data_IF_447123636142
#
_entry.id   IF_447123636142
#
_cell.length_a   1.000
_cell.length_b   1.000
_cell.length_c   1.000
_cell.angle_alpha   90.00
_cell.angle_beta   90.00
_cell.angle_gamma   90.00
#
_symmetry.space_group_name_H-M   'P 1'
#
loop_
_entity.id
_entity.type
_entity.pdbx_description
1 polymer ?
#
# COMPACT_ATOMS: atom_id res chain seq x y z
N UNK A 1 -30.38 -62.16 -9.35
CA UNK A 1 -30.07 -62.35 -11.30
C UNK A 1 -29.87 -60.67 -12.07
N UNK A 2 -28.78 -60.85 -12.82
CA UNK A 2 -28.31 -61.89 -13.35
C UNK A 2 -27.04 -62.27 -13.29
N UNK A 3 -26.55 -63.10 -14.17
CA UNK A 3 -24.77 -63.21 -14.42
C UNK A 3 -24.22 -62.59 -15.02
N UNK A 4 -22.91 -62.16 -14.46
CA UNK A 4 -21.65 -62.28 -15.92
C UNK A 4 -20.36 -61.76 -15.37
N UNK A 5 -19.36 -62.53 -15.07
CA UNK A 5 -18.24 -63.12 -15.81
C UNK A 5 -17.23 -61.96 -16.08
N UNK A 6 -15.80 -62.06 -16.33
CA UNK A 6 -14.66 -62.84 -15.63
C UNK A 6 -14.01 -61.52 -15.78
N UNK A 7 -12.75 -62.20 -15.27
CA UNK A 7 -11.60 -62.96 -14.50
C UNK A 7 -10.50 -62.80 -14.71
N UNK A 8 -9.56 -63.34 -13.22
CA UNK A 8 -7.86 -63.24 -13.20
C UNK A 8 -7.43 -62.76 -11.79
N UNK A 9 -7.07 -63.27 -10.42
CA UNK A 9 -5.78 -64.46 -10.41
C UNK A 9 -4.96 -62.65 -10.21
N UNK A 10 -3.92 -63.05 -8.81
CA UNK A 10 -3.74 -64.07 -7.62
C UNK A 10 -3.38 -63.75 -6.45
N UNK A 11 -2.95 -64.63 -5.68
CA UNK A 11 -2.53 -64.17 -4.15
C UNK A 11 -1.02 -63.52 -3.89
N UNK A 12 -0.75 -63.21 -2.77
CA UNK A 12 0.22 -63.03 -2.24
C UNK A 12 1.07 -63.89 -2.16
N UNK A 13 2.72 -63.66 -1.93
CA UNK A 13 3.71 -64.37 -0.81
C UNK A 13 4.66 -62.91 -0.27
N UNK A 14 5.22 -63.20 0.63
CA UNK A 14 5.90 -62.18 1.74
C UNK A 14 7.76 -62.37 1.35
N UNK A 15 8.64 -61.57 1.24
CA UNK A 15 9.49 -61.53 1.47
C UNK A 15 10.69 -60.31 1.73
N UNK A 16 10.90 -59.92 3.15
CA UNK A 16 12.27 -58.81 3.16
C UNK A 16 13.45 -58.88 2.86
N UNK A 17 14.17 -57.75 1.98
CA UNK A 17 15.91 -57.60 1.40
C UNK A 17 16.58 -56.74 2.54
N UNK A 18 17.63 -56.92 2.97
CA UNK A 18 18.41 -56.75 3.77
C UNK A 18 19.76 -55.45 3.24
N UNK A 19 20.05 -54.21 4.05
CA UNK A 19 20.68 -53.36 3.32
C UNK A 19 22.22 -53.72 3.16
N UNK A 20 22.33 -53.90 1.91
CA UNK A 20 23.99 -53.47 1.69
C UNK A 20 24.52 -52.11 1.54
N UNK A 21 25.71 -51.77 2.20
CA UNK A 21 26.67 -50.56 1.60
C UNK A 21 27.95 -51.16 0.93
N UNK A 22 28.39 -49.92 0.09
CA UNK A 22 29.50 -50.38 -0.80
C UNK A 22 29.95 -48.85 -0.82
N UNK A 23 31.26 -49.11 -0.29
CA UNK A 23 31.96 -47.84 -0.69
C UNK A 23 32.77 -47.72 -1.94
N UNK A 24 33.09 -46.78 -2.77
CA UNK A 24 34.31 -46.89 -3.70
C UNK A 24 34.98 -45.19 -3.72
N UNK A 25 36.06 -45.16 -3.51
CA UNK A 25 37.27 -44.53 -3.60
C UNK A 25 37.48 -43.75 -4.43
N UNK A 26 37.34 -42.67 -5.11
CA UNK A 26 38.61 -42.14 -6.41
C UNK A 26 39.06 -40.98 -5.92
N UNK A 27 40.54 -40.29 -6.73
CA UNK A 27 41.78 -39.58 -6.14
C UNK A 27 41.33 -38.39 -6.35
N UNK A 28 42.10 -37.39 -5.64
CA UNK A 28 42.89 -36.53 -6.35
C UNK A 28 43.90 -36.32 -7.67
N UNK A 29 44.11 -35.19 -8.31
CA UNK A 29 45.03 -34.18 -8.04
C UNK A 29 44.53 -33.72 -9.67
N UNK A 30 45.70 -32.72 -10.01
CA UNK A 30 45.54 -31.37 -10.50
C UNK A 30 46.31 -31.49 -12.17
N UNK A 31 45.70 -30.89 -13.52
CA UNK A 31 45.92 -29.77 -14.06
C UNK A 31 45.24 -29.09 -15.23
N UNK A 32 44.97 -28.32 -14.80
CA UNK A 32 44.69 -26.57 -15.74
C UNK A 32 43.79 -26.96 -17.37
N UNK A 33 42.88 -26.54 -17.12
CA UNK A 33 42.40 -25.62 -17.82
C UNK A 33 41.15 -24.52 -17.45
N UNK A 34 41.20 -23.10 -17.84
CA UNK A 34 40.29 -22.23 -17.42
C UNK A 34 39.05 -22.25 -18.60
N UNK A 35 37.98 -22.37 -18.09
CA UNK A 35 37.10 -21.47 -18.63
C UNK A 35 35.81 -20.59 -17.61
N UNK A 36 36.05 -19.06 -18.45
CA UNK A 36 35.34 -18.02 -18.15
C UNK A 36 34.34 -17.65 -16.99
N UNK A 37 34.75 -16.86 -15.91
CA UNK A 37 34.14 -16.23 -14.92
C UNK A 37 32.66 -15.64 -15.31
N UNK A 38 31.66 -16.49 -14.40
CA UNK A 38 30.47 -16.27 -14.76
C UNK A 38 30.06 -15.27 -13.39
N UNK A 39 29.86 -14.26 -13.53
CA UNK A 39 29.53 -13.30 -12.25
C UNK A 39 27.94 -13.52 -12.33
N UNK A 40 27.28 -14.19 -11.31
CA UNK A 40 26.01 -14.36 -10.76
C UNK A 40 26.32 -14.09 -9.33
N UNK A 41 25.28 -13.03 -8.76
CA UNK A 41 24.44 -12.92 -7.55
C UNK A 41 25.47 -11.75 -6.90
N UNK A 42 25.42 -10.55 -7.05
CA UNK A 42 25.67 -9.12 -6.48
C UNK A 42 24.38 -8.30 -7.01
N UNK A 43 23.33 -8.60 -7.88
CA UNK A 43 22.27 -7.74 -7.78
C UNK A 43 21.05 -8.12 -7.06
N UNK A 44 20.92 -9.37 -6.61
CA UNK A 44 19.76 -9.43 -5.56
C UNK A 44 19.77 -9.32 -4.19
N UNK A 45 20.58 -9.28 -3.51
CA UNK A 45 20.67 -9.04 -1.89
C UNK A 45 20.48 -7.27 -1.78
N UNK A 46 21.43 -6.23 -2.57
CA UNK A 46 21.22 -5.33 -2.85
C UNK A 46 19.98 -4.77 -3.13
N UNK A 47 19.18 -5.16 -4.38
CA UNK A 47 17.90 -4.83 -4.71
C UNK A 47 16.77 -5.07 -3.08
N UNK A 48 17.19 -6.41 -2.48
CA UNK A 48 16.28 -6.40 -1.44
C UNK A 48 16.61 -5.74 -0.13
N UNK A 49 17.96 -5.05 -0.04
CA UNK A 49 18.01 -3.80 1.39
C UNK A 49 17.04 -3.02 1.10
N UNK A 50 17.41 -2.88 -0.21
CA UNK A 50 16.27 -1.14 -0.89
C UNK A 50 14.97 -1.62 -0.35
N UNK A 51 14.06 -2.25 -0.18
CA UNK A 51 12.76 -2.36 0.02
C UNK A 51 12.68 -2.00 1.48
N UNK A 52 13.50 -2.96 2.34
CA UNK A 52 13.12 -2.39 3.89
C UNK A 52 14.17 -1.18 4.01
N UNK A 53 14.87 -0.24 3.15
CA UNK A 53 15.23 1.34 3.59
C UNK A 53 13.82 2.35 4.08
N UNK A 54 14.06 2.71 5.10
CA UNK A 54 13.09 3.43 5.40
C UNK A 54 12.05 3.57 6.74
N UNK A 55 12.18 2.04 6.56
CA UNK A 55 11.18 1.22 7.78
C UNK A 55 11.44 1.53 9.08
N UNK A 56 12.39 2.42 9.28
CA UNK A 56 12.85 2.61 11.06
C UNK A 56 11.80 2.96 12.49
N UNK A 57 11.81 2.41 12.79
CA UNK A 57 10.72 2.55 14.16
C UNK A 57 9.00 2.06 13.57
N UNK A 58 8.66 1.09 11.95
CA UNK A 58 7.76 1.02 11.91
C UNK A 58 7.40 -0.32 12.35
N UNK A 59 6.07 -0.16 13.02
CA UNK A 59 5.29 -1.34 13.52
C UNK A 59 4.70 -1.83 12.72
N UNK A 60 4.63 -3.15 12.11
CA UNK A 60 3.70 -4.09 11.39
C UNK A 60 2.46 -4.39 11.42
N UNK A 61 1.48 -4.76 10.92
CA UNK A 61 0.38 -5.59 11.12
C UNK A 61 0.79 -6.84 11.83
N UNK A 62 2.18 -7.70 11.01
CA UNK A 62 2.33 -8.96 11.97
C UNK A 62 2.61 -8.77 13.41
N UNK A 63 3.46 -7.64 13.92
CA UNK A 63 4.23 -7.04 14.78
C UNK A 63 2.28 -6.87 16.14
N UNK A 64 1.60 -6.54 15.44
CA UNK A 64 0.38 -6.02 16.33
C UNK A 64 -0.26 -7.14 16.52
N UNK A 65 -0.47 -7.86 15.32
CA UNK A 65 -1.29 -9.00 15.33
C UNK A 65 -0.81 -9.98 16.49
N UNK A 66 0.21 -10.45 16.44
CA UNK A 66 1.22 -11.31 17.07
C UNK A 66 1.48 -10.90 18.84
N UNK A 67 0.85 -9.77 19.09
CA UNK A 67 1.31 -9.45 20.46
C UNK A 67 -0.23 -8.72 21.29
N UNK A 68 -1.46 -9.05 20.42
CA UNK A 68 -2.59 -8.55 21.01
C UNK A 68 -2.48 -7.15 21.58
N UNK A 69 -1.89 -6.18 20.01
CA UNK A 69 -2.17 -4.54 20.62
C UNK A 69 -3.23 -3.93 20.63
N UNK A 70 -2.70 -3.38 21.35
CA UNK A 70 -3.87 -2.01 21.96
C UNK A 70 -3.03 -0.98 21.79
N UNK A 71 -3.67 0.01 21.05
CA UNK A 71 -2.88 1.35 21.30
C UNK A 71 -3.29 2.34 22.24
N UNK A 72 -2.33 2.67 22.88
CA UNK A 72 -2.48 3.70 23.64
C UNK A 72 -1.64 5.19 22.79
N UNK A 73 -2.30 6.32 22.96
CA UNK A 73 -2.11 7.64 22.54
C UNK A 73 -0.59 8.33 23.61
N UNK A 74 -0.91 7.90 24.71
CA UNK A 74 0.37 7.88 25.60
C UNK A 74 1.60 7.70 25.43
N UNK A 75 1.59 6.04 24.50
CA UNK A 75 3.04 5.29 24.08
C UNK A 75 3.45 6.87 23.25
N UNK A 76 4.86 6.00 22.47
CA UNK A 76 5.57 6.52 21.65
C UNK A 76 5.33 6.31 20.01
N UNK A 77 3.69 5.50 20.07
CA UNK A 77 3.32 5.36 18.69
C UNK A 77 2.93 6.22 18.02
N UNK A 78 2.97 6.60 16.84
CA UNK A 78 2.22 7.62 16.12
C UNK A 78 1.43 6.66 14.91
N UNK A 79 -0.02 7.50 14.22
CA UNK A 79 -0.54 6.57 13.50
C UNK A 79 0.21 7.31 12.35
N UNK A 80 0.12 6.70 10.94
CA UNK A 80 0.55 7.56 10.05
C UNK A 80 -0.34 7.22 8.89
N UNK A 81 -1.29 8.52 8.11
CA UNK A 81 -2.46 8.01 6.93
C UNK A 81 -1.32 8.39 5.95
N UNK A 82 -0.84 7.40 5.21
CA UNK A 82 -0.33 7.45 3.68
C UNK A 82 -1.92 7.85 2.80
N UNK A 83 -2.30 9.07 2.66
CA UNK A 83 -3.20 9.28 1.86
C UNK A 83 -3.69 9.29 0.48
N UNK A 84 -3.92 8.34 0.02
CA UNK A 84 -3.99 8.38 -1.57
C UNK A 84 -4.93 9.01 -1.83
N UNK A 85 -5.28 10.10 -3.23
CA UNK A 85 -6.25 10.73 -3.61
C UNK A 85 -7.53 9.59 -4.41
N UNK A 86 -8.63 10.30 -3.78
CA UNK A 86 -9.80 9.47 -4.13
C UNK A 86 -10.49 8.36 -3.27
N UNK A 87 -9.79 7.66 -2.34
CA UNK A 87 -9.98 6.48 -1.44
C UNK A 87 -10.83 6.85 -0.69
N UNK A 88 -11.95 7.85 -0.32
CA UNK A 88 -12.12 7.99 0.47
C UNK A 88 -11.71 8.75 2.10
N UNK A 89 -10.50 8.76 1.92
CA UNK A 89 -9.74 9.20 3.28
C UNK A 89 -10.05 10.47 3.67
N UNK A 90 -10.32 11.77 3.79
CA UNK A 90 -11.54 12.87 3.96
C UNK A 90 -12.61 12.10 5.20
N UNK A 91 -13.47 11.45 4.72
CA UNK A 91 -14.17 10.84 5.91
C UNK A 91 -13.68 10.02 6.86
N UNK A 92 -12.63 9.07 6.07
CA UNK A 92 -11.56 8.00 7.13
C UNK A 92 -10.57 9.22 8.36
N UNK A 93 -10.05 10.18 7.95
CA UNK A 93 -9.69 11.32 8.52
C UNK A 93 -10.48 11.62 9.62
N UNK A 94 -11.56 11.98 9.09
CA UNK A 94 -12.74 12.60 10.20
C UNK A 94 -13.20 11.47 10.74
N UNK A 95 -13.14 10.18 10.40
CA UNK A 95 -13.83 9.03 11.12
C UNK A 95 -12.09 8.46 12.97
N UNK A 96 -11.02 8.48 12.35
CA UNK A 96 -10.21 8.83 13.29
C UNK A 96 -9.83 9.71 14.42
N UNK A 97 -9.71 11.19 13.90
CA UNK A 97 -9.72 12.40 14.65
C UNK A 97 -11.12 12.55 15.45
N UNK A 98 -12.30 12.05 15.58
CA UNK A 98 -13.41 12.73 15.63
C UNK A 98 -14.61 11.44 16.52
N UNK A 99 -14.40 10.45 15.85
CA UNK A 99 -15.00 9.20 16.64
C UNK A 99 -14.05 7.71 17.13
N UNK A 100 -13.07 8.16 17.35
CA UNK A 100 -11.99 6.91 18.12
C UNK A 100 -12.47 7.36 19.40
N UNK A 101 -12.83 6.00 19.80
CA UNK A 101 -12.93 6.01 21.96
C UNK A 101 -11.61 5.75 22.29
N UNK A 102 -11.15 6.96 22.46
CA UNK A 102 -9.47 6.71 23.16
C UNK A 102 -9.56 8.52 24.01
N UNK A 103 -8.68 8.10 24.89
CA UNK A 103 -8.00 9.05 25.94
C UNK A 103 -6.39 9.00 25.90
N UNK A 104 -5.96 10.51 25.70
CA UNK A 104 -6.63 11.63 25.20
C UNK A 104 -6.82 11.26 23.67
N UNK A 105 -8.50 12.22 23.47
CA UNK A 105 -9.02 12.66 22.39
C UNK A 105 -8.58 13.53 22.06
N UNK A 106 -8.66 13.35 20.50
CA UNK A 106 -8.32 15.00 19.13
C UNK A 106 -8.98 16.26 20.08
N UNK A 107 -8.59 17.18 20.19
CA UNK A 107 -9.35 18.80 20.23
C UNK A 107 -9.45 19.33 18.89
N UNK A 108 -11.01 19.07 18.47
CA UNK A 108 -11.37 19.27 17.18
C UNK A 108 -11.75 21.59 17.20
N UNK A 109 -11.37 22.17 16.70
CA UNK A 109 -12.06 23.42 16.76
C UNK A 109 -12.57 24.21 15.78
N UNK A 110 -12.36 23.13 14.67
CA UNK A 110 -13.64 23.15 13.13
C UNK A 110 -13.82 22.27 12.36
N UNK A 111 -14.02 22.15 11.70
CA UNK A 111 -14.64 20.91 10.38
C UNK A 111 -13.48 20.18 10.39
N UNK A 112 -12.09 20.49 9.76
CA UNK A 112 -11.25 19.95 9.42
C UNK A 112 -10.22 20.79 10.27
N UNK A 113 -10.05 21.18 11.46
CA UNK A 113 -8.79 21.14 12.52
C UNK A 113 -9.04 20.51 13.39
N UNK A 114 -8.07 19.19 13.72
CA UNK A 114 -8.15 18.72 15.29
C UNK A 114 -6.97 18.40 15.60
N UNK A 115 -6.51 18.39 16.93
CA UNK A 115 -4.96 18.44 17.04
C UNK A 115 -5.24 17.34 18.52
N UNK A 116 -4.45 16.03 17.64
CA UNK A 116 -4.16 14.58 18.47
C UNK A 116 -2.80 14.58 18.92
N UNK A 117 -3.16 15.30 20.36
CA UNK A 117 -1.93 15.17 21.00
C UNK A 117 -2.15 14.06 22.41
N UNK A 118 -1.29 13.47 22.87
CA UNK A 118 -0.97 12.77 24.07
C UNK A 118 -0.70 13.81 25.31
N UNK A 119 -0.48 12.91 26.66
CA UNK A 119 -0.47 13.96 28.06
C UNK A 119 0.60 14.49 27.92
N UNK A 120 1.56 14.62 27.23
CA UNK A 120 3.30 15.05 27.15
C UNK A 120 3.21 16.00 26.16
N UNK A 121 2.00 16.58 24.97
CA UNK A 121 1.41 17.23 23.98
C UNK A 121 2.42 16.75 22.91
N UNK A 122 2.62 15.62 22.74
CA UNK A 122 2.96 14.60 21.61
C UNK A 122 2.00 14.69 20.63
N UNK A 123 1.79 14.07 18.89
CA UNK A 123 1.46 13.91 18.15
C UNK A 123 1.15 12.47 18.03
N UNK A 124 -0.02 12.09 17.81
CA UNK A 124 0.05 10.43 18.05
C UNK A 124 -0.76 9.70 17.03
N UNK A 125 -1.29 10.94 16.03
CA UNK A 125 -2.14 11.04 15.00
C UNK A 125 -1.20 11.75 13.87
N UNK A 126 -0.82 11.49 12.46
CA UNK A 126 -1.01 12.23 11.57
C UNK A 126 -1.69 12.01 10.57
N UNK A 127 -2.74 12.53 10.17
CA UNK A 127 -3.89 12.28 9.32
C UNK A 127 -3.73 12.75 7.49
N UNK A 128 -3.09 13.80 7.95
CA UNK A 128 -2.48 15.02 6.71
C UNK A 128 -3.52 16.18 6.96
N UNK A 129 -4.96 16.05 6.41
CA UNK A 129 -5.50 17.44 6.20
C UNK A 129 -6.29 17.67 7.48
N UNK A 130 -6.81 16.83 8.30
CA UNK A 130 -7.45 17.21 9.66
C UNK A 130 -6.21 17.72 10.95
N UNK A 131 -5.43 17.20 10.92
CA UNK A 131 -3.80 16.98 12.03
C UNK A 131 -3.25 18.33 11.78
N UNK A 132 -1.77 17.62 12.00
CA UNK A 132 -0.41 18.68 11.64
C UNK A 132 -0.65 19.10 10.32
N UNK A 133 -1.37 18.99 9.28
CA UNK A 133 -1.70 19.16 7.68
C UNK A 133 -0.56 18.54 7.27
N UNK A 134 0.38 18.12 6.21
CA UNK A 134 1.08 18.05 5.47
C UNK A 134 2.67 18.24 5.64
N UNK A 135 2.88 17.22 7.23
CA UNK A 135 4.37 17.69 7.10
C UNK A 135 5.71 17.08 6.22
N UNK A 136 5.06 15.92 5.53
CA UNK A 136 5.99 15.33 4.31
C UNK A 136 5.82 16.00 2.98
N UNK A 137 4.73 16.67 2.37
CA UNK A 137 4.24 16.83 1.75
C UNK A 137 2.72 16.77 1.48
N UNK A 138 1.95 17.70 0.09
CA UNK A 138 0.55 16.99 0.02
C UNK A 138 0.46 15.99 -0.98
N UNK A 139 -0.57 15.07 0.18
CA UNK A 139 -0.33 13.48 -0.46
C UNK A 139 1.00 13.06 -0.20
N UNK A 140 2.38 13.08 0.71
CA UNK A 140 2.77 12.57 0.72
C UNK A 140 3.14 11.27 0.55
N UNK A 141 3.68 10.47 -0.94
CA UNK A 141 3.69 9.18 -0.75
C UNK A 141 4.33 8.11 0.31
N UNK A 142 4.62 6.36 0.42
CA UNK A 142 5.02 5.88 0.55
C UNK A 142 6.71 6.52 0.92
N UNK A 143 7.81 6.75 -0.48
CA UNK A 143 8.79 7.37 -0.56
C UNK A 143 9.31 8.26 0.69
N UNK A 144 8.20 9.65 0.41
CA UNK A 144 8.15 10.54 0.94
C UNK A 144 7.93 10.46 2.31
N UNK A 145 7.15 9.88 2.67
CA UNK A 145 6.66 9.66 4.40
C UNK A 145 8.05 9.11 4.69
N UNK A 146 8.29 7.65 4.57
CA UNK A 146 9.41 7.18 5.36
C UNK A 146 11.03 7.77 4.75
N UNK A 147 11.43 8.45 4.19
CA UNK A 147 12.14 9.31 3.83
C UNK A 147 11.82 10.78 4.99
N UNK A 148 11.10 11.28 5.46
CA UNK A 148 10.64 13.04 6.14
C UNK A 148 10.48 12.41 7.47
N UNK A 149 9.64 11.32 8.08
CA UNK A 149 8.38 11.60 9.16
C UNK A 149 9.35 11.92 10.47
N UNK A 150 10.40 10.88 10.38
CA UNK A 150 11.37 10.82 11.82
C UNK A 150 11.93 11.93 12.07
N UNK A 151 12.81 12.83 11.43
CA UNK A 151 13.31 14.45 10.99
C UNK A 151 12.30 15.37 11.29
N UNK A 152 11.14 14.97 10.67
CA UNK A 152 10.04 15.97 11.23
C UNK A 152 9.68 16.41 12.28
N UNK A 153 9.48 15.17 12.94
CA UNK A 153 9.02 14.73 14.79
C UNK A 153 10.47 15.18 15.34
N UNK A 154 11.44 14.82 14.84
CA UNK A 154 12.63 15.15 16.06
C UNK A 154 12.97 16.71 16.70
N UNK A 155 11.93 17.48 14.82
CA UNK A 155 12.33 19.40 14.79
C UNK A 155 11.17 19.84 15.34
N UNK A 156 10.00 18.92 15.44
CA UNK A 156 8.99 19.35 16.03
C UNK A 156 8.48 19.34 16.97
N UNK A 157 8.80 18.48 18.15
CA UNK A 157 9.22 17.93 19.09
C UNK A 157 9.65 18.60 19.88
N UNK A 158 11.11 18.96 19.22
CA UNK A 158 12.75 19.23 19.67
C UNK A 158 13.40 18.79 20.31
N UNK A 159 13.33 17.38 20.47
CA UNK A 159 13.71 16.17 21.18
C UNK A 159 14.00 15.04 19.92
N UNK A 160 14.92 14.07 20.30
CA UNK A 160 15.24 13.13 19.72
C UNK A 160 14.45 11.98 20.38
N UNK A 161 13.58 11.45 20.22
CA UNK A 161 12.83 10.11 20.61
C UNK A 161 12.73 8.57 19.07
N UNK A 162 13.24 7.68 20.20
CA UNK A 162 12.34 6.42 19.49
C UNK A 162 10.77 6.32 19.38
N UNK A 163 10.53 6.23 18.48
CA UNK A 163 8.92 6.26 18.02
C UNK A 163 8.87 5.17 17.06
N UNK A 164 7.58 4.77 17.02
CA UNK A 164 6.90 3.59 16.85
C UNK A 164 5.67 4.25 15.50
N UNK A 165 5.98 3.76 14.26
CA UNK A 165 5.23 4.58 13.33
C UNK A 165 4.09 3.76 12.93
N UNK A 166 2.85 3.18 13.25
CA UNK A 166 1.62 2.62 13.15
C UNK A 166 1.11 3.59 11.66
N UNK A 167 1.75 2.55 10.61
CA UNK A 167 1.47 3.09 8.72
C UNK A 167 0.28 2.29 8.45
N UNK A 168 -0.68 3.50 7.66
CA UNK A 168 -1.73 2.77 7.51
C UNK A 168 -2.69 3.28 6.61
N UNK A 169 -3.23 2.81 5.56
CA UNK A 169 -3.83 3.74 4.43
C UNK A 169 -5.33 2.96 3.65
N UNK A 170 -5.93 3.76 3.23
CA UNK A 170 -7.37 3.35 2.19
C UNK A 170 -6.79 3.25 0.94
N UNK A 171 -7.20 2.34 0.20
CA UNK A 171 -7.41 1.76 -1.12
C UNK A 171 -8.93 1.72 -1.57
N UNK A 172 -9.20 2.11 -3.36
CA UNK A 172 -10.15 1.82 -3.77
C UNK A 172 -10.40 1.19 -5.17
N UNK A 173 -11.48 0.64 -5.74
CA UNK A 173 -11.63 0.10 -7.31
C UNK A 173 -10.71 1.22 -7.81
N UNK A 174 -9.62 0.43 -8.86
CA UNK A 174 -9.03 1.33 -9.36
C UNK A 174 -9.55 2.46 -10.39
N UNK A 175 -10.69 1.73 -11.13
CA UNK A 175 -11.19 2.68 -12.23
C UNK A 175 -11.94 3.53 -11.40
N UNK A 176 -12.93 3.31 -10.27
CA UNK A 176 -13.61 3.88 -9.68
C UNK A 176 -13.05 5.46 -9.07
N UNK A 177 -11.90 4.77 -8.61
CA UNK A 177 -10.70 5.88 -8.18
C UNK A 177 -10.35 6.72 -9.09
N UNK A 178 -9.72 6.10 -10.70
CA UNK A 178 -9.53 6.83 -11.76
C UNK A 178 -10.38 8.31 -12.50
N UNK A 179 -11.77 7.45 -12.55
CA UNK A 179 -12.97 8.20 -12.57
C UNK A 179 -13.29 9.32 -11.57
N UNK A 180 -13.67 9.20 -10.76
CA UNK A 180 -13.20 9.74 -9.40
C UNK A 180 -12.55 10.97 -9.38
N UNK A 181 -11.33 10.67 -9.92
CA UNK A 181 -10.11 11.83 -10.05
C UNK A 181 -10.08 12.41 -11.02
N UNK A 182 -10.28 12.07 -12.61
CA UNK A 182 -10.93 12.98 -13.32
C UNK A 182 -11.73 14.11 -12.98
N UNK A 183 -13.00 13.37 -12.12
CA UNK A 183 -14.16 14.68 -12.56
C UNK A 183 -14.01 15.55 -11.34
N UNK A 184 -12.68 15.15 -9.79
CA UNK A 184 -12.35 15.88 -9.50
C UNK A 184 -11.29 17.39 -9.98
N UNK A 185 -10.24 16.87 -10.80
CA UNK A 185 -9.69 17.79 -12.04
C UNK A 185 -10.69 18.47 -12.65
N UNK A 186 -11.57 17.59 -13.39
CA UNK A 186 -12.51 18.50 -14.03
C UNK A 186 -13.30 19.76 -13.19
N UNK A 187 -12.92 20.10 -12.35
CA UNK A 187 -13.62 20.83 -11.19
C UNK A 187 -12.44 22.01 -10.63
N UNK A 188 -11.44 21.64 -11.44
CA UNK A 188 -10.13 22.48 -10.72
C UNK A 188 -9.04 21.94 -9.90
N UNK A 189 -9.51 20.63 -9.38
CA UNK A 189 -8.25 19.86 -8.52
C UNK A 189 -6.85 19.66 -9.14
N UNK A 190 -5.80 20.04 -9.11
CA UNK A 190 -4.69 20.21 -9.25
C UNK A 190 -3.39 19.04 -8.75
N UNK A 191 -3.63 19.16 -7.41
CA UNK A 191 -2.05 18.34 -6.38
C UNK A 191 -0.97 19.18 -6.67
N UNK A 192 -0.77 20.16 -7.88
CA UNK A 192 0.57 20.59 -7.81
C UNK A 192 1.43 20.75 -7.36
N UNK A 193 2.43 19.61 -7.11
CA UNK A 193 3.60 20.27 -5.67
C UNK A 193 4.66 19.92 -6.30
N UNK A 194 6.10 19.91 -5.74
CA UNK A 194 7.37 18.84 -6.18
C UNK A 194 7.22 17.72 -5.15
N UNK A 195 7.77 16.52 -6.16
CA UNK A 195 7.75 15.77 -5.17
C UNK A 195 9.47 15.61 -4.69
N UNK A 196 9.03 14.44 -3.61
CA UNK A 196 10.82 14.23 -2.87
C UNK A 196 11.27 12.52 -3.26
N UNK A 197 12.30 12.34 -3.66
CA UNK A 197 12.37 11.23 -3.25
C UNK A 197 14.48 10.71 -3.64
N UNK A 198 15.02 9.96 -2.79
CA UNK A 198 16.59 9.76 -2.23
C UNK A 198 16.86 11.78 -1.29
N UNK A 199 15.84 11.75 -1.10
CA UNK A 199 16.18 13.28 0.08
C UNK A 199 16.04 14.30 -1.16
N UNK A 200 16.22 14.17 -2.55
CA UNK A 200 16.17 15.57 -3.81
C UNK A 200 14.86 15.67 -3.89
N UNK A 201 14.42 16.71 -4.46
CA UNK A 201 12.96 17.27 -4.97
C UNK A 201 13.49 17.21 -6.49
N UNK A 202 12.15 16.74 -7.03
CA UNK A 202 12.36 16.54 -8.74
C UNK A 202 12.70 17.86 -9.16
N UNK A 203 13.91 17.61 -9.66
CA UNK A 203 14.88 18.52 -10.59
C UNK A 203 14.22 18.51 -11.96
N UNK A 204 13.65 18.11 -12.86
CA UNK A 204 12.85 18.03 -13.48
C UNK A 204 11.54 17.81 -13.41
N UNK A 205 10.83 19.06 -14.35
CA UNK A 205 9.59 19.33 -14.11
C UNK A 205 8.92 17.70 -14.67
N UNK A 206 7.68 16.88 -13.99
CA UNK A 206 7.31 15.50 -14.23
C UNK A 206 6.35 16.26 -15.66
N UNK A 207 6.41 15.38 -16.45
CA UNK A 207 5.53 16.03 -17.82
C UNK A 207 4.24 17.04 -17.39
N UNK A 208 3.63 17.77 -17.67
CA UNK A 208 2.50 18.62 -17.19
C UNK A 208 1.35 18.30 -18.12
N UNK A 209 0.22 17.90 -18.05
CA UNK A 209 -0.67 17.74 -17.98
C UNK A 209 -1.19 19.48 -18.87
N UNK A 210 -1.26 20.04 -17.59
CA UNK A 210 -1.80 21.38 -17.91
C UNK A 210 -1.20 22.40 -16.94
N UNK A 211 -1.07 23.75 -17.14
CA UNK A 211 -0.05 24.87 -16.71
C UNK A 211 -0.17 25.01 -15.20
N UNK A 212 -1.75 25.83 -15.00
CA UNK A 212 -2.48 26.40 -13.88
C UNK A 212 -3.66 24.94 -13.32
N UNK A 213 -4.31 25.01 -14.07
CA UNK A 213 -5.09 24.23 -13.57
C UNK A 213 -5.96 23.66 -15.02
N UNK A 214 -6.45 22.30 -14.36
CA UNK A 214 -7.18 21.04 -15.69
C UNK A 214 -8.74 21.14 -15.19
N UNK A 215 -8.98 22.47 -15.52
CA UNK A 215 -11.01 22.73 -15.38
C UNK A 215 -11.48 22.52 -16.73
N UNK A 216 -12.68 21.74 -16.24
CA UNK A 216 -13.42 21.21 -17.58
C UNK A 216 -12.67 20.32 -18.64
N UNK A 217 -11.74 19.62 -18.91
CA UNK A 217 -10.89 18.39 -19.04
C UNK A 217 -11.70 17.41 -19.59
N UNK A 218 -11.70 16.93 -20.68
CA UNK A 218 -12.72 15.53 -21.44
C UNK A 218 -12.25 14.80 -20.76
N UNK A 219 -12.77 13.39 -21.04
CA UNK A 219 -12.16 12.38 -20.62
C UNK A 219 -11.35 11.56 -21.48
N UNK A 220 -11.04 12.07 -22.75
CA UNK A 220 -10.13 11.54 -23.69
C UNK A 220 -8.90 12.31 -23.24
N UNK A 221 -9.04 13.61 -23.44
CA UNK A 221 -8.06 14.38 -23.10
C UNK A 221 -7.18 14.15 -21.57
N UNK A 222 -8.02 14.00 -20.44
CA UNK A 222 -7.30 12.79 -19.19
C UNK A 222 -6.72 11.88 -19.70
N UNK A 223 -7.57 10.69 -20.18
CA UNK A 223 -6.71 9.26 -20.48
C UNK A 223 -5.24 9.97 -21.54
N UNK A 224 -5.30 10.57 -22.82
CA UNK A 224 -4.51 10.28 -23.20
C UNK A 224 -3.39 11.75 -23.32
N UNK A 225 -3.10 11.90 -22.30
CA UNK A 225 -1.87 12.83 -21.21
C UNK A 225 -0.98 11.64 -21.06
N UNK A 226 0.19 11.56 -21.26
CA UNK A 226 1.56 10.94 -21.00
C UNK A 226 1.32 11.15 -19.60
N UNK A 227 2.03 12.52 -19.07
CA UNK A 227 2.06 13.11 -17.59
C UNK A 227 1.01 12.57 -16.27
N UNK A 228 -0.20 12.15 -17.12
CA UNK A 228 -1.22 12.15 -16.00
C UNK A 228 -1.14 11.52 -14.74
N UNK A 229 -0.70 11.58 -13.56
CA UNK A 229 -0.67 10.77 -12.08
C UNK A 229 -1.68 10.36 -11.70
N UNK A 230 -2.35 10.45 -12.85
CA UNK A 230 -3.86 9.69 -11.87
C UNK A 230 -3.32 8.06 -12.57
N UNK A 231 -2.70 7.74 -13.60
CA UNK A 231 -2.68 6.32 -13.81
C UNK A 231 -1.54 5.86 -12.83
N UNK A 232 -2.06 4.46 -12.28
CA UNK A 232 -1.30 3.63 -11.62
C UNK A 232 -0.84 4.22 -10.00
N UNK A 233 -1.95 4.88 -9.82
CA UNK A 233 -1.82 5.91 -8.50
C UNK A 233 -1.34 5.14 -7.63
N UNK A 234 -2.06 4.61 -6.76
CA UNK A 234 -2.34 3.56 -5.83
C UNK A 234 -0.88 2.80 -5.53
N UNK A 235 -0.04 2.09 -6.99
CA UNK A 235 0.90 1.59 -6.74
C UNK A 235 1.87 2.23 -7.02
N UNK A 236 2.00 3.64 -7.82
CA UNK A 236 3.37 4.54 -7.37
C UNK A 236 3.34 4.77 -5.65
N UNK A 237 2.07 5.42 -5.70
CA UNK A 237 2.08 5.75 -4.06
C UNK A 237 2.25 4.68 -2.90
N UNK A 238 2.24 3.60 -3.22
CA UNK A 238 2.29 2.61 -2.11
C UNK A 238 3.89 2.12 -2.54
N UNK A 239 4.71 2.57 -3.43
CA UNK A 239 5.69 1.89 -3.84
C UNK A 239 7.13 3.05 -3.27
N UNK A 240 8.50 2.12 -2.89
CA UNK A 240 8.72 2.79 -2.29
C UNK A 240 9.99 3.18 -4.13
N UNK A 241 10.03 4.70 -4.52
CA UNK A 241 10.29 4.96 -6.02
C UNK A 241 12.08 4.60 -6.00
N UNK A 242 12.09 5.11 -4.97
CA UNK A 242 14.36 4.92 -4.90
C UNK A 242 14.42 3.54 -5.82
N UNK A 243 13.90 2.25 -5.63
CA UNK A 243 14.20 1.24 -6.36
C UNK A 243 13.95 1.46 -7.63
N UNK A 244 13.05 2.32 -8.01
CA UNK A 244 13.02 2.22 -9.70
C UNK A 244 13.32 4.04 -10.23
N UNK A 245 14.30 4.39 -10.01
CA UNK A 245 15.22 5.97 -9.87
C UNK A 245 13.97 7.23 -9.68
N UNK A 246 13.30 6.69 -8.84
CA UNK A 246 12.23 7.79 -8.59
C UNK A 246 11.02 8.59 -9.36
N UNK A 247 11.71 9.24 -10.34
CA UNK A 247 10.74 9.58 -11.13
C UNK A 247 10.98 9.72 -12.53
N UNK A 248 12.51 9.04 -12.76
CA UNK A 248 13.00 9.19 -14.12
C UNK A 248 13.07 7.55 -14.36
N UNK A 249 12.15 7.73 -16.15
CA UNK A 249 11.67 7.03 -16.37
C UNK A 249 12.61 6.65 -17.80
N UNK A 250 13.27 7.20 -17.73
CA UNK A 250 14.78 7.00 -19.06
C UNK A 250 15.61 5.99 -18.65
N UNK A 251 15.90 5.76 -16.86
CA UNK A 251 16.87 4.53 -17.05
C UNK A 251 16.77 3.07 -16.35
N UNK A 252 15.57 2.84 -16.43
CA UNK A 252 14.59 1.62 -16.31
C UNK A 252 13.70 1.23 -17.46
N UNK A 253 13.80 0.45 -17.82
CA UNK A 253 12.93 -0.21 -19.24
C UNK A 253 11.31 -0.31 -18.48
N UNK A 254 10.15 0.01 -19.04
CA UNK A 254 8.89 0.28 -18.48
C UNK A 254 8.58 -1.01 -18.17
N UNK A 255 8.50 -2.17 -18.55
CA UNK A 255 8.26 -3.43 -18.29
C UNK A 255 9.03 -4.06 -16.79
N UNK A 256 10.34 -3.40 -16.44
CA UNK A 256 10.80 -4.22 -15.22
C UNK A 256 10.79 -3.06 -14.19
N UNK A 257 10.56 -1.64 -15.04
CA UNK A 257 10.25 -0.51 -14.09
C UNK A 257 8.63 -1.09 -12.98
N UNK A 258 7.82 -1.60 -14.33
CA UNK A 258 6.59 -1.56 -13.68
C UNK A 258 6.23 -2.76 -12.38
N UNK A 259 7.22 -3.82 -13.01
CA UNK A 259 7.25 -4.52 -11.87
C UNK A 259 7.40 -4.54 -10.54
N UNK A 260 8.93 -3.70 -10.41
CA UNK A 260 9.39 -3.57 -9.30
C UNK A 260 8.68 -2.53 -8.32
N UNK A 261 7.98 -1.26 -8.68
CA UNK A 261 7.07 -0.88 -8.54
C UNK A 261 5.98 -1.53 -7.86
N UNK A 262 5.21 -2.68 -8.61
CA UNK A 262 4.21 -3.23 -7.87
C UNK A 262 4.72 -4.38 -6.89
N UNK A 263 5.52 -4.83 -7.29
CA UNK A 263 5.91 -5.57 -5.90
C UNK A 263 6.55 -4.99 -4.75
N UNK A 264 7.06 -3.78 -5.10
CA UNK A 264 7.61 -2.88 -3.67
C UNK A 264 5.94 -2.52 -2.88
N UNK A 265 4.76 -1.93 -3.92
CA UNK A 265 3.74 -1.42 -3.26
C UNK A 265 3.01 -2.27 -2.56
N UNK A 266 2.74 -4.41 -3.29
CA UNK A 266 2.98 -4.99 -2.42
C UNK A 266 3.09 -5.55 -1.51
N UNK A 267 4.41 -5.39 -1.09
CA UNK A 267 5.35 -5.58 0.03
C UNK A 267 4.98 -4.38 0.86
N UNK A 268 4.87 -3.35 0.81
CA UNK A 268 4.53 -2.17 1.54
C UNK A 268 3.50 -2.38 2.54
N UNK A 269 2.54 -2.31 1.36
CA UNK A 269 0.82 -2.58 1.97
C UNK A 269 0.65 -4.02 3.20
N UNK A 270 1.52 -5.02 2.58
CA UNK A 270 1.12 -6.32 3.58
C UNK A 270 1.39 -5.81 4.82
N UNK A 271 2.72 -5.53 4.96
CA UNK A 271 3.86 -4.79 6.05
C UNK A 271 3.05 -3.40 6.83
N UNK A 272 2.25 -2.80 6.25
CA UNK A 272 1.25 -1.94 6.84
C UNK A 272 0.43 -2.29 7.73
N UNK A 273 0.42 -1.56 8.96
CA UNK A 273 -0.28 -2.04 10.34
C UNK A 273 -1.58 -2.17 9.99
N UNK A 274 -2.32 -1.64 8.79
CA UNK A 274 -3.55 -1.31 8.69
C UNK A 274 -4.00 -0.83 7.47
N UNK A 275 -4.87 -1.81 6.48
CA UNK A 275 -5.14 -0.88 5.28
C UNK A 275 -7.08 -1.18 5.22
N UNK A 276 -7.65 -0.33 5.01
CA UNK A 276 -9.19 -0.23 4.24
C UNK A 276 -9.54 -0.20 2.88
N UNK A 277 -10.64 -0.89 2.41
CA UNK A 277 -11.18 -0.69 1.38
C UNK A 277 -12.07 0.35 0.89
N UNK A 278 -12.56 1.52 0.16
CA UNK A 278 -13.58 2.11 -0.21
C UNK A 278 -14.91 1.88 -0.02
N UNK A 279 -14.88 0.30 -0.59
CA UNK A 279 -16.29 -0.24 -0.44
C UNK A 279 -16.70 -0.92 0.44
N UNK A 280 -16.01 -1.44 1.43
CA UNK A 280 -16.35 -2.18 2.97
C UNK A 280 -16.00 -1.15 3.98
N UNK A 281 -17.21 -0.52 4.05
CA UNK A 281 -17.40 0.53 5.41
C UNK A 281 -16.94 0.16 6.95
N UNK A 282 -18.27 -0.85 6.74
CA UNK A 282 -18.42 -1.44 8.13
C UNK A 282 -17.61 -2.33 8.51
N UNK A 283 -16.84 -3.27 7.33
CA UNK A 283 -15.64 -4.63 7.52
C UNK A 283 -14.26 -3.37 7.94
N UNK A 284 -13.87 -2.54 7.28
CA UNK A 284 -13.04 -1.12 7.64
C UNK A 284 -13.28 -1.26 9.41
N UNK A 285 -14.09 -0.94 9.79
CA UNK A 285 -14.39 -0.65 11.13
C UNK A 285 -13.84 -1.76 12.18
N UNK A 286 -14.51 -3.00 11.66
CA UNK A 286 -14.33 -4.48 12.42
C UNK A 286 -12.85 -4.29 12.37
N UNK A 287 -12.25 -4.70 11.43
CA UNK A 287 -10.88 -4.89 11.36
C UNK A 287 -9.89 -3.75 11.88
N UNK A 288 -10.40 -2.25 11.83
CA UNK A 288 -9.58 -1.26 12.50
C UNK A 288 -9.83 -1.31 13.67
N UNK A 289 -10.75 -1.68 14.63
CA UNK A 289 -11.28 -1.84 16.11
C UNK A 289 -10.57 -3.20 16.50
N UNK A 290 -10.00 -4.16 15.81
CA UNK A 290 -9.22 -5.59 15.70
C UNK A 290 -8.08 -5.59 16.34
N UNK A 291 -7.13 -4.32 14.93
CA UNK A 291 -6.01 -4.75 14.73
C UNK A 291 -5.32 -3.53 15.84
N UNK A 292 -5.98 -2.32 17.14
CA UNK A 292 -5.29 -1.37 17.24
C UNK A 292 -6.46 -1.69 18.38
N UNK A 293 -7.19 -2.66 18.83
CA UNK A 293 -7.45 -2.80 20.45
C UNK A 293 -7.95 -1.26 20.70
N UNK A 294 -9.30 -0.97 19.60
CA UNK A 294 -9.56 0.38 20.27
C UNK A 294 -11.30 0.13 19.73
N UNK A 295 -12.04 1.11 19.93
CA UNK A 295 -13.63 1.28 19.29
C UNK A 295 -13.72 2.63 19.21
N UNK A 296 -14.74 2.65 17.88
CA UNK A 296 -15.46 3.59 17.51
C UNK A 296 -16.46 4.39 18.32
N UNK A 297 -16.84 5.42 18.47
CA UNK A 297 -18.38 5.75 19.30
C UNK A 297 -19.13 6.14 18.11
N UNK A 298 -18.75 5.72 17.20
CA UNK A 298 -19.90 6.03 15.42
C UNK A 298 -19.77 4.70 14.64
N UNK A 299 -21.09 4.07 14.58
CA UNK A 299 -20.25 2.54 13.24
C UNK A 299 -20.47 3.17 11.96
N UNK A 300 -19.49 2.54 11.44
CA UNK A 300 -19.54 2.81 10.17
C UNK A 300 -21.20 2.24 9.29
N UNK A 301 -20.66 3.24 8.41
CA UNK A 301 -21.92 3.04 7.55
C UNK A 301 -22.21 3.36 5.93
N UNK A 302 -22.43 2.60 5.23
CA UNK A 302 -22.17 1.85 3.72
C UNK A 302 -22.59 3.40 3.34
N UNK A 303 -22.05 4.37 2.44
CA UNK A 303 -22.71 5.66 1.58
C UNK A 303 -23.43 4.97 0.93
N UNK A 304 -24.63 5.11 1.39
CA UNK A 304 -26.11 5.18 0.22
C UNK A 304 -25.75 6.60 -0.66
N UNK A 305 -24.95 7.49 -0.86
CA UNK A 305 -24.99 8.34 -1.67
C UNK A 305 -23.86 7.76 -2.88
N UNK A 306 -24.08 7.84 -4.54
CA UNK A 306 -23.35 7.35 -5.34
C UNK A 306 -22.34 8.19 -5.67
N UNK A 307 -21.08 7.69 -5.30
CA UNK A 307 -20.13 8.73 -5.83
C UNK A 307 -20.01 9.01 -7.51
N UNK A 308 -18.96 10.48 -7.25
CA UNK A 308 -18.76 10.64 -8.69
C UNK A 308 -18.30 9.71 -10.26
N UNK A 309 -17.51 8.48 -9.53
CA UNK A 309 -17.31 7.37 -10.46
C UNK A 309 -18.85 7.02 -10.78
N UNK A 310 -19.70 6.25 -9.93
CA UNK A 310 -21.03 6.10 -9.57
C UNK A 310 -22.19 6.64 -10.68
N UNK A 311 -21.92 8.20 -10.69
CA UNK A 311 -22.93 8.82 -11.45
C UNK A 311 -22.73 9.10 -12.69
N UNK A 312 -20.99 8.89 -13.43
CA UNK A 312 -20.70 8.46 -14.71
C UNK A 312 -20.32 7.92 -15.15
N UNK A 313 -21.28 6.73 -14.74
CA UNK A 313 -20.52 4.97 -15.49
C UNK A 313 -21.41 5.07 -16.87
N UNK A 314 -22.44 5.83 -16.90
CA UNK A 314 -23.04 5.86 -18.34
C UNK A 314 -22.40 7.03 -19.36
N UNK A 315 -21.52 7.93 -18.67
CA UNK A 315 -20.58 8.84 -19.41
C UNK A 315 -19.42 7.71 -20.03
N UNK A 316 -19.22 6.87 -20.23
CA UNK A 316 -18.25 6.78 -20.45
C UNK A 316 -18.26 5.27 -21.26
N UNK A 317 -17.67 5.02 -22.60
CA UNK A 317 -17.59 4.13 -23.66
C UNK A 317 -16.91 3.18 -23.23
N UNK A 318 -17.69 1.72 -24.14
CA UNK A 318 -16.21 0.76 -23.69
C UNK A 318 -14.99 1.04 -24.32
N UNK A 319 -15.01 1.23 -25.25
CA UNK A 319 -13.22 1.79 -25.79
C UNK A 319 -12.98 2.72 -24.47
N UNK A 320 -13.12 3.69 -24.05
CA UNK A 320 -12.83 4.28 -22.85
C UNK A 320 -12.23 3.38 -22.12
N UNK A 321 -13.29 2.99 -21.33
CA UNK A 321 -13.58 1.99 -20.02
C UNK A 321 -11.92 0.80 -20.23
N UNK A 322 -12.03 -0.06 -21.32
CA UNK A 322 -10.86 -0.96 -22.10
C UNK A 322 -9.66 0.13 -21.52
N UNK A 323 -9.60 1.11 -22.48
CA UNK A 323 -7.91 2.35 -22.09
C UNK A 323 -7.81 2.86 -20.72
N UNK A 324 -8.83 2.87 -19.66
CA UNK A 324 -8.67 3.15 -18.53
C UNK A 324 -8.22 1.86 -17.59
N UNK A 325 -8.61 0.90 -17.74
CA UNK A 325 -8.28 -0.43 -17.45
C UNK A 325 -6.65 -0.78 -18.00
N UNK A 326 -6.15 -0.51 -19.55
CA UNK A 326 -5.19 -0.60 -20.00
C UNK A 326 -3.84 -0.02 -18.86
N UNK A 327 -4.24 1.44 -18.95
CA UNK A 327 -3.77 2.44 -17.81
C UNK A 327 -3.76 2.13 -16.80
N UNK A 328 -4.57 1.62 -16.03
CA UNK A 328 -4.18 1.24 -14.22
C UNK A 328 -4.46 -0.28 -14.20
N UNK A 329 -3.24 -0.74 -15.19
CA UNK A 329 -3.20 -2.45 -15.03
C UNK A 329 -2.83 -2.79 -13.65
N UNK A 330 -1.51 -2.02 -13.13
CA UNK A 330 -1.27 -2.37 -11.26
C UNK A 330 -1.31 -1.78 -10.66
N UNK A 331 -2.70 -1.20 -10.66
CA UNK A 331 -3.42 -0.60 -9.60
C UNK A 331 -4.37 -1.63 -9.54
N UNK A 332 -5.27 -2.12 -10.98
CA UNK A 332 -5.74 -3.15 -10.79
C UNK A 332 -5.22 -4.37 -10.28
N UNK A 333 -3.80 -5.05 -10.40
CA UNK A 333 -3.32 -6.08 -9.88
C UNK A 333 -3.19 -5.90 -8.61
N UNK A 334 -2.39 -4.69 -8.16
CA UNK A 334 -2.71 -4.61 -6.73
C UNK A 334 -4.10 -4.31 -6.10
N UNK A 335 -5.17 -4.03 -6.69
CA UNK A 335 -6.33 -3.89 -5.68
C UNK A 335 -6.70 -5.10 -5.71
N UNK A 336 -6.96 -6.08 -6.38
CA UNK A 336 -7.18 -7.88 -6.16
C UNK A 336 -6.42 -8.49 -5.22
N UNK A 337 -5.06 -7.98 -5.10
CA UNK A 337 -4.08 -8.65 -4.23
C UNK A 337 -4.53 -8.20 -2.91
N UNK A 338 -4.58 -6.67 -3.00
CA UNK A 338 -5.18 -5.92 -1.56
C UNK A 338 -7.05 -6.79 -1.05
N UNK A 339 -7.25 -7.16 -1.73
CA UNK A 339 -8.37 -7.55 -1.76
C UNK A 339 -8.53 -8.68 -1.34
N UNK A 340 -8.05 -9.67 -1.15
CA UNK A 340 -7.68 -11.07 -1.06
C UNK A 340 -7.07 -11.13 0.49
N UNK A 341 -5.66 -10.27 0.92
CA UNK A 341 -4.92 -9.66 1.86
C UNK A 341 -6.12 -9.45 2.96
N UNK A 342 -6.97 -8.52 2.54
CA UNK A 342 -7.90 -7.71 3.50
C UNK A 342 -9.06 -8.95 3.85
N UNK A 343 -9.67 -9.74 3.10
CA UNK A 343 -10.25 -10.81 3.40
C UNK A 343 -9.67 -11.98 4.57
N UNK A 344 -8.68 -12.43 3.89
CA UNK A 344 -7.73 -13.41 4.93
C UNK A 344 -7.51 -12.51 6.04
N UNK A 345 -7.62 -10.91 6.36
CA UNK A 345 -7.13 -10.53 7.67
C UNK A 345 -8.46 -10.36 8.57
N UNK A 346 -9.34 -10.30 8.29
CA UNK A 346 -10.96 -10.16 8.46
C UNK A 346 -11.71 -11.99 8.99
N UNK A 347 -10.97 -12.88 8.17
CA UNK A 347 -10.88 -13.86 8.10
C UNK A 347 -10.59 -14.54 9.35
N UNK A 348 -9.04 -14.08 9.63
CA UNK A 348 -8.47 -14.32 10.53
C UNK A 348 -8.87 -13.59 12.15
N UNK A 349 -9.52 -12.77 11.99
CA UNK A 349 -9.77 -12.23 12.96
C UNK A 349 -10.94 -12.51 13.93
N UNK A 350 -11.70 -13.17 12.75
CA UNK A 350 -13.48 -13.68 12.86
C UNK A 350 -14.23 -12.89 12.91
N UNK A 351 -13.78 -11.98 11.42
CA UNK A 351 -14.46 -10.60 11.80
C UNK A 351 -15.62 -10.49 10.40
N UNK A 352 -15.80 -11.71 9.53
CA UNK A 352 -16.88 -11.76 8.97
C UNK A 352 -18.04 -11.61 9.35
N UNK A 353 -18.97 -11.18 9.03
CA UNK A 353 -20.57 -11.88 9.38
C UNK A 353 -21.59 -12.28 8.79
#
# INVERSE_FOLDING_TARGET
MPHITRMFTHFFIVTLPVFFIILYYYPNEHRGQQPANIRHSESSSTKMEGIYKGRNGMISYKDVNYRKFNFDPNDDNIIILLRIQKTGGTWFESALARTLNITPRCLCTGIRSCQCLNNHGHAWLVSGYFTLGWPCGLHADWTELTECINEYFDKYEGVQRKRGYLYITQLREPIQRYVSEWKHVQRGATWKRRFKCNGQETANKLPTCFDMKWKNVALDEFINCPGNLAINRQTRMLANLSLVDCYNTSTIPKPERDRIMLESAKNNLKDMTYFGLAEYQKSNQCLFEYTFGVNFTKKFAQSKRKSYAEKSKHDISSPQLMKIKELNNLDIELYEYAKELYFQRLEKGNLLD
#
